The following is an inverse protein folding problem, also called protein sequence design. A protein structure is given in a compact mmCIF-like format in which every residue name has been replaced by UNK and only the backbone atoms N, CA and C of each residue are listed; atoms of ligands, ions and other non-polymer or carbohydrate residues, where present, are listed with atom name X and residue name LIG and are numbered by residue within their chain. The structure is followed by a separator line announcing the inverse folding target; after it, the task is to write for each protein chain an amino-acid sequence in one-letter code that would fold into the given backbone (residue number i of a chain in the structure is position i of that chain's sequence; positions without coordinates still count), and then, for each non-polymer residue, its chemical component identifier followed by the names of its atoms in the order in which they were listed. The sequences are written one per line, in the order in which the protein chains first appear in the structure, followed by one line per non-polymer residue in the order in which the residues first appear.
data_IF_872842795993
#
_entry.id   IF_872842795993
#
_cell.length_a   1.000
_cell.length_b   1.000
_cell.length_c   1.000
_cell.angle_alpha   90.00
_cell.angle_beta   90.00
_cell.angle_gamma   90.00
#
_symmetry.space_group_name_H-M   'P 1'
#
loop_
_entity.id
_entity.type
_entity.pdbx_description
1 polymer ?
#
# COMPACT_ATOMS: atom_id res chain seq x y z
N UNK A 1 -11.05 0.54 -7.75
CA UNK A 1 -11.22 -0.11 -6.71
C UNK A 1 -9.73 0.14 -6.05
N UNK A 2 -9.23 0.25 -4.97
CA UNK A 2 -7.90 0.42 -4.33
C UNK A 2 -6.99 -0.80 -4.47
N UNK A 3 -5.86 -0.62 -4.89
CA UNK A 3 -4.85 -1.76 -4.92
C UNK A 3 -3.69 -1.18 -4.34
N UNK A 4 -3.20 -2.04 -3.89
CA UNK A 4 -1.86 -2.18 -3.08
C UNK A 4 -0.60 -3.34 -4.05
N UNK A 5 0.12 -2.67 -4.94
CA UNK A 5 1.22 -3.38 -5.85
C UNK A 5 2.42 -3.69 -4.52
N UNK A 6 3.04 -4.82 -4.43
CA UNK A 6 3.83 -4.97 -3.64
C UNK A 6 5.27 -5.63 -4.18
N UNK A 7 6.70 -4.94 -4.36
CA UNK A 7 7.54 -5.42 -5.04
C UNK A 7 8.32 -5.82 -4.03
N UNK A 8 8.54 -6.97 -4.38
CA UNK A 8 9.83 -7.71 -3.35
C UNK A 8 11.12 -7.44 -3.88
N UNK A 9 12.00 -7.79 -3.37
CA UNK A 9 13.78 -7.72 -3.56
C UNK A 9 14.32 -8.16 -4.61
N UNK A 10 13.76 -9.55 -5.00
CA UNK A 10 13.89 -10.85 -5.50
C UNK A 10 13.16 -10.12 -6.90
N UNK A 11 12.15 -9.15 -7.12
CA UNK A 11 11.81 -8.48 -8.51
C UNK A 11 10.35 -9.28 -8.34
N UNK A 12 10.01 -10.47 -7.84
CA UNK A 12 8.47 -10.94 -7.13
C UNK A 12 7.56 -9.70 -7.38
N UNK A 13 6.13 -9.79 -7.79
CA UNK A 13 5.09 -8.76 -7.97
C UNK A 13 3.64 -9.35 -7.19
N UNK A 14 2.95 -8.25 -6.38
CA UNK A 14 1.83 -9.25 -5.84
C UNK A 14 0.92 -7.93 -5.90
N UNK A 15 -0.37 -8.36 -6.52
CA UNK A 15 -1.07 -7.31 -5.96
C UNK A 15 -2.39 -7.69 -5.31
N UNK A 16 -2.99 -6.65 -4.35
CA UNK A 16 -3.97 -7.00 -3.27
C UNK A 16 -4.88 -5.97 -3.69
N UNK A 17 -6.25 -6.33 -3.87
CA UNK A 17 -7.59 -5.76 -4.26
C UNK A 17 -7.68 -5.29 -2.92
N UNK A 18 -7.91 -3.89 -2.62
CA UNK A 18 -8.75 -3.40 -0.95
C UNK A 18 -10.11 -3.34 -1.44
N UNK A 19 -11.17 -3.49 -0.41
CA UNK A 19 -12.49 -2.72 -0.13
C UNK A 19 -12.32 -1.55 -0.04
N UNK A 20 -13.37 -0.87 -0.43
CA UNK A 20 -13.85 0.45 -0.40
C UNK A 20 -14.94 0.38 0.34
N UNK A 21 -15.76 -0.50 1.25
CA UNK A 21 -16.79 -0.08 2.00
C UNK A 21 -16.98 -0.78 3.39
N UNK A 22 -17.24 0.08 4.77
CA UNK A 22 -17.35 -0.22 5.44
C UNK A 22 -16.30 -0.57 6.16
N UNK A 23 -16.09 -0.88 7.44
CA UNK A 23 -14.71 -0.96 7.88
C UNK A 23 -13.48 -2.27 7.73
N UNK A 24 -12.52 -2.57 7.66
CA UNK A 24 -11.23 -3.01 6.51
C UNK A 24 -10.11 -2.04 7.87
N UNK A 25 -9.09 -3.24 8.10
CA UNK A 25 -7.63 -3.22 8.59
C UNK A 25 -6.75 -4.20 8.15
N UNK A 26 -6.06 -4.34 7.96
CA UNK A 26 -4.89 -5.21 7.74
C UNK A 26 -3.74 -5.17 8.38
N UNK A 27 -3.22 -5.99 8.97
CA UNK A 27 -1.38 -5.93 9.59
C UNK A 27 -0.87 -6.56 7.98
N UNK A 28 0.34 -5.28 8.18
CA UNK A 28 1.22 -5.50 6.90
C UNK A 28 2.68 -6.38 7.44
N UNK A 29 3.14 -7.61 7.41
CA UNK A 29 4.57 -8.02 8.04
C UNK A 29 4.45 -9.52 7.39
N UNK A 30 6.18 -9.61 7.86
CA UNK A 30 6.64 -10.60 7.75
C UNK A 30 5.94 -11.92 8.76
N UNK A 31 5.56 -11.82 9.43
CA UNK A 31 4.36 -13.32 9.65
C UNK A 31 3.63 -14.06 9.17
N UNK A 32 3.05 -14.65 9.07
CA UNK A 32 2.24 -15.42 8.28
C UNK A 32 0.63 -15.03 8.83
N UNK A 33 0.69 -14.60 10.22
CA UNK A 33 -0.49 -14.12 11.06
C UNK A 33 -0.75 -12.99 10.25
N UNK A 34 -0.19 -12.18 9.04
CA UNK A 34 -0.36 -10.72 9.08
C UNK A 34 -1.62 -10.75 7.58
N UNK A 35 -2.42 -9.96 7.35
CA UNK A 35 -3.64 -10.48 6.22
C UNK A 35 -2.93 -9.85 5.23
N UNK A 36 -1.85 -9.17 5.26
CA UNK A 36 -0.68 -9.05 4.05
C UNK A 36 0.29 -9.18 4.12
N UNK A 37 0.58 -10.64 4.05
CA UNK A 37 2.17 -11.38 4.79
C UNK A 37 3.56 -10.84 3.54
N UNK A 38 4.28 -10.36 3.86
CA UNK A 38 5.68 -10.04 3.22
C UNK A 38 6.60 -11.12 3.40
N UNK A 39 7.53 -11.99 2.73
CA UNK A 39 8.51 -12.72 3.16
C UNK A 39 9.81 -12.48 3.18
N UNK A 40 9.95 -11.17 3.76
CA UNK A 40 11.15 -10.19 3.37
C UNK A 40 11.58 -10.17 4.60
N UNK A 41 13.26 -10.71 4.63
CA UNK A 41 13.58 -10.44 6.19
C UNK A 41 14.09 -8.77 6.68
N UNK A 42 14.06 -7.68 5.56
CA UNK A 42 13.97 -6.65 5.84
C UNK A 42 12.39 -5.90 6.45
N UNK A 43 11.42 -6.78 6.77
CA UNK A 43 10.14 -6.41 7.19
C UNK A 43 10.26 -7.15 8.57
N UNK A 44 9.63 -6.01 9.48
CA UNK A 44 9.20 -6.76 10.55
C UNK A 44 8.10 -7.87 10.48
N UNK A 45 7.76 -8.21 12.11
CA UNK A 45 6.78 -9.66 11.79
C UNK A 45 6.07 -9.16 11.61
N UNK A 46 5.28 -7.61 12.41
CA UNK A 46 3.72 -6.91 11.86
C UNK A 46 5.00 -4.90 12.00
N UNK A 47 4.71 -4.89 10.59
CA UNK A 47 5.07 -3.70 10.64
C UNK A 47 4.77 -2.49 9.83
N UNK A 48 3.43 -2.86 9.88
CA UNK A 48 2.23 -1.48 9.66
C UNK A 48 0.95 -1.76 9.27
N UNK A 49 -0.04 -1.22 10.48
CA UNK A 49 -1.56 -1.66 10.29
C UNK A 49 -2.03 -0.49 8.85
N UNK A 50 -2.30 -1.09 8.01
CA UNK A 50 -3.26 -0.55 6.67
C UNK A 50 -4.98 -0.57 7.50
N UNK A 51 -5.77 0.67 7.14
CA UNK A 51 -6.99 1.03 7.82
C UNK A 51 -7.53 1.67 6.59
N UNK A 52 -9.23 1.16 6.38
CA UNK A 52 -9.58 1.78 5.59
C UNK A 52 -11.16 2.73 6.70
N UNK A 53 -10.77 3.88 6.70
CA UNK A 53 -11.65 4.98 7.38
C UNK A 53 -11.75 6.44 7.03
N UNK A 54 -13.11 6.96 7.16
CA UNK A 54 -13.77 8.27 7.00
C UNK A 54 -13.71 8.68 5.23
N UNK A 55 -13.30 7.16 4.41
CA UNK A 55 -13.96 7.43 3.28
C UNK A 55 -12.05 7.14 2.41
N UNK A 56 -11.67 6.57 3.37
CA UNK A 56 -9.83 6.54 2.34
C UNK A 56 -8.68 5.78 3.46
N UNK A 57 -7.67 5.56 2.64
CA UNK A 57 -6.56 4.37 3.33
C UNK A 57 -6.16 5.27 4.23
N UNK A 58 -5.50 4.75 5.46
CA UNK A 58 -4.37 5.08 6.28
C UNK A 58 -3.64 4.23 6.65
N UNK A 59 -2.85 4.26 6.49
CA UNK A 59 -1.16 3.31 6.81
C UNK A 59 -0.64 3.91 8.44
N UNK A 60 -0.24 2.94 9.09
CA UNK A 60 0.72 3.38 10.34
C UNK A 60 1.82 2.51 10.81
N UNK A 61 2.52 3.08 11.43
CA UNK A 61 3.50 1.96 11.46
C UNK A 61 3.43 1.27 13.18
N UNK A 62 3.93 0.09 12.76
CA UNK A 62 3.65 -0.70 14.42
C UNK A 62 4.84 -0.59 15.22
N UNK A 63 6.33 0.06 14.89
CA UNK A 63 7.07 -0.03 15.62
C UNK A 63 7.49 -0.64 14.98
N UNK A 64 8.06 -1.01 13.65
CA UNK A 64 9.03 -1.75 12.73
C UNK A 64 10.67 -1.00 13.17
N UNK A 65 11.59 -2.33 12.86
CA UNK A 65 12.66 -1.84 12.95
C UNK A 65 13.00 -1.03 11.91
N UNK A 66 12.69 -0.84 10.66
CA UNK A 66 13.38 0.31 9.65
C UNK A 66 12.30 1.07 9.19
N UNK A 67 10.67 1.15 9.60
CA UNK A 67 10.10 2.36 9.53
C UNK A 67 9.72 2.13 8.32
N UNK A 68 8.77 3.08 8.39
CA UNK A 68 7.14 3.14 6.96
C UNK A 68 8.12 4.70 6.27
N UNK A 69 8.05 4.72 4.65
CA UNK A 69 8.47 5.74 4.47
C UNK A 69 7.18 5.80 2.94
N UNK A 70 6.67 6.82 2.96
CA UNK A 70 5.78 7.15 1.53
C UNK A 70 6.55 8.28 1.24
N UNK A 71 6.55 8.08 -0.03
CA UNK A 71 6.91 9.24 -1.51
C UNK A 71 8.50 9.47 -0.74
N UNK A 72 9.65 8.74 0.00
CA UNK A 72 10.91 9.24 0.43
C UNK A 72 11.21 10.11 2.37
N UNK A 73 9.35 10.14 2.06
CA UNK A 73 9.41 10.52 3.76
C UNK A 73 9.20 9.73 4.86
N UNK A 74 9.19 9.96 6.54
CA UNK A 74 9.09 9.07 7.41
C UNK A 74 7.82 10.03 7.99
N UNK A 75 6.52 9.56 7.87
CA UNK A 75 5.21 10.34 8.48
C UNK A 75 5.74 10.49 9.94
N UNK A 76 4.63 11.13 10.70
CA UNK A 76 4.94 11.26 12.43
C UNK A 76 3.94 10.35 12.94
N UNK A 77 3.20 9.65 12.43
CA UNK A 77 1.55 9.34 12.82
C UNK A 77 1.16 8.80 11.58
N UNK A 78 -0.20 7.60 11.76
CA UNK A 78 -0.68 7.46 10.49
C UNK A 78 -1.15 8.46 9.87
N UNK A 79 -0.74 8.29 8.85
CA UNK A 79 -0.83 8.87 7.50
C UNK A 79 -1.54 8.75 6.08
N UNK A 80 -2.65 9.25 5.68
CA UNK A 80 -3.33 9.11 4.67
C UNK A 80 -2.66 8.76 3.41
N UNK A 81 -3.43 7.94 2.60
CA UNK A 81 -2.60 7.20 1.39
C UNK A 81 -3.48 7.86 0.11
N UNK A 82 -2.97 8.27 -0.99
CA UNK A 82 -3.50 9.05 -2.23
C UNK A 82 -3.00 8.48 -3.01
N UNK A 83 -3.78 8.31 -4.06
CA UNK A 83 -3.12 8.01 -5.76
C UNK A 83 -1.78 7.88 -5.89
N UNK A 84 -0.86 6.22 -6.24
CA UNK A 84 0.47 6.85 -6.69
C UNK A 84 1.45 6.42 -5.72
N UNK A 85 0.81 6.77 -4.29
CA UNK A 85 1.65 7.12 -3.34
C UNK A 85 2.87 5.51 -3.15
N UNK A 86 3.97 5.98 -3.40
CA UNK A 86 5.13 4.48 -2.93
C UNK A 86 5.43 4.79 -1.47
N UNK A 87 5.48 3.63 -0.97
CA UNK A 87 5.14 3.44 0.30
C UNK A 87 6.58 2.01 0.60
N UNK A 88 7.46 2.75 1.42
CA UNK A 88 8.74 1.54 1.55
C UNK A 88 8.55 1.07 2.63
N UNK A 89 8.69 -0.16 2.82
CA UNK A 89 8.92 -1.17 4.21
C UNK A 89 10.36 -1.79 4.11
N UNK A 90 11.07 -1.30 4.61
CA UNK A 90 12.53 -2.27 4.45
C UNK A 90 13.10 -1.73 3.05
N UNK A 91 13.21 -3.23 2.78
CA UNK A 91 13.53 -3.13 0.59
C UNK A 91 12.65 -3.42 0.36
N UNK A 92 11.47 -2.97 0.85
CA UNK A 92 9.99 -3.56 -0.12
C UNK A 92 9.52 -2.25 -0.62
N UNK A 93 8.65 -2.13 -1.79
CA UNK A 93 8.19 -1.49 -2.29
C UNK A 93 6.70 -1.54 -2.37
N UNK A 94 6.14 -0.53 -2.31
CA UNK A 94 4.06 -0.60 -2.27
C UNK A 94 3.85 0.48 -3.12
N UNK A 95 3.01 0.26 -3.73
CA UNK A 95 2.32 1.17 -4.29
C UNK A 95 0.58 1.16 -4.54
N UNK A 96 0.37 2.35 -3.81
CA UNK A 96 -0.82 2.36 -3.80
C UNK A 96 -1.61 3.13 -4.85
N UNK A 97 -3.10 2.34 -5.16
CA UNK A 97 -3.70 2.96 -6.45
C UNK A 97 -4.87 2.83 -6.45
N UNK A 98 -5.42 4.07 -6.24
CA UNK A 98 -7.22 3.98 -6.46
C UNK A 98 -7.88 3.81 -7.99
N UNK A 99 -7.35 3.76 -9.04
CA UNK A 99 -8.03 3.94 -10.23
C UNK A 99 -8.85 3.46 -10.63
N UNK A 100 -10.01 3.88 -11.16
CA UNK A 100 -11.07 3.28 -11.38
C UNK A 100 -10.71 2.15 -12.13
N UNK A 101 -11.24 0.96 -12.11
CA UNK A 101 -11.25 -0.18 -12.95
C UNK A 101 -11.43 0.09 -14.30
N UNK A 102 -12.13 0.90 -14.84
CA UNK A 102 -12.78 0.95 -16.34
C UNK A 102 -11.66 2.03 -16.95
N UNK A 103 -11.46 1.59 -17.22
CA UNK A 103 -11.47 2.90 -17.66
C UNK A 103 -10.64 2.95 -18.90
N UNK A 104 -10.74 2.86 -19.44
CA UNK A 104 -9.32 3.26 -20.00
C UNK A 104 -10.00 4.06 -21.02
N UNK A 105 -10.07 4.38 -20.96
CA UNK A 105 -10.20 5.50 -21.57
C UNK A 105 -9.48 6.00 -21.80
N UNK A 106 -9.70 5.45 -21.35
CA UNK A 106 -8.88 6.17 -21.83
C UNK A 106 -8.33 6.39 -22.17
N UNK A 107 -7.98 6.95 -22.33
CA UNK A 107 -7.65 7.19 -22.68
C UNK A 107 -7.36 7.42 -23.40
N UNK A 108 -7.57 7.63 -23.68
CA UNK A 108 -7.06 8.28 -23.97
C UNK A 108 -7.80 9.14 -24.08
N UNK A 109 -7.48 9.25 -24.25
CA UNK A 109 -7.69 10.13 -24.07
C UNK A 109 -7.65 10.32 -23.93
N UNK A 110 -7.85 10.73 -23.72
CA UNK A 110 -7.04 11.58 -23.88
C UNK A 110 -6.96 11.77 -24.08
N UNK A 111 -6.48 12.14 -23.91
CA UNK A 111 -6.66 13.25 -24.47
C UNK A 111 -6.76 12.99 -24.13
N UNK A 112 -6.68 13.27 -24.37
CA UNK A 112 -6.94 13.57 -24.80
C UNK A 112 -7.35 14.16 -24.61
N UNK A 113 -6.98 13.78 -25.40
CA UNK A 113 -6.98 14.84 -24.81
C UNK A 113 -7.21 14.67 -25.10
N UNK A 114 -6.81 15.02 -25.00
CA UNK A 114 -6.81 15.52 -24.87
C UNK A 114 -7.00 16.09 -25.22
#
# INVERSE_FOLDING_TARGET
MPRLSILLPDGSEKTIVLPKNGEYFARIGRDEHCEIAIPSPSVSGEHALLQYKDGGYVIEDLGSTNGVKINGLTPMGPAALYEGDDIILGEVHLKFSEEPVSLPVSETDRENSK
#
